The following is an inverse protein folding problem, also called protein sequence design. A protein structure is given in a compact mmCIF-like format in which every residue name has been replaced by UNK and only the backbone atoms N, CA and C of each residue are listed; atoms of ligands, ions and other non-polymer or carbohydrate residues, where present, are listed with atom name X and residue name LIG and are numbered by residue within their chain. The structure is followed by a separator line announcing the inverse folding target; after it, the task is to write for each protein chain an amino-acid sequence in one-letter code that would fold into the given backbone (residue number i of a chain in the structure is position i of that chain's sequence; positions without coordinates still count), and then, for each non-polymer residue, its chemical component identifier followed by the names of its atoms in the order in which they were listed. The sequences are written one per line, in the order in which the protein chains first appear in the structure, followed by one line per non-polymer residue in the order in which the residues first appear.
data_IF_437632934612
#
_entry.id   IF_437632934612
#
_cell.length_a   1.000
_cell.length_b   1.000
_cell.length_c   1.000
_cell.angle_alpha   90.00
_cell.angle_beta   90.00
_cell.angle_gamma   90.00
#
_symmetry.space_group_name_H-M   'P 1'
#
loop_
_entity.id
_entity.type
_entity.pdbx_description
1 polymer ?
#
# COMPACT_ATOMS: atom_id res chain seq x y z
N UNK A 1 -12.57 -21.88 17.98
CA UNK A 1 -11.10 -22.14 18.03
C UNK A 1 -10.30 -22.45 16.62
N UNK A 2 -9.91 -21.24 16.68
CA UNK A 2 -8.85 -20.84 14.85
C UNK A 2 -7.48 -21.01 15.15
N UNK A 3 -7.23 -21.70 14.04
CA UNK A 3 -6.26 -23.00 14.10
C UNK A 3 -4.47 -22.17 14.25
N UNK A 4 -3.59 -22.55 14.44
CA UNK A 4 -2.38 -22.17 15.11
C UNK A 4 -1.39 -21.91 13.63
N UNK A 5 -1.47 -21.90 12.60
CA UNK A 5 -1.01 -21.72 11.39
C UNK A 5 -2.27 -21.38 10.34
N UNK A 6 -2.70 -20.57 10.22
CA UNK A 6 -3.96 -19.96 9.19
C UNK A 6 -2.95 -19.34 7.79
N UNK A 7 -1.46 -20.01 7.29
CA UNK A 7 -0.67 -20.14 6.49
C UNK A 7 0.16 -19.16 5.52
N UNK A 8 1.57 -18.70 6.49
CA UNK A 8 2.28 -18.50 5.79
C UNK A 8 2.96 -16.69 4.77
N UNK A 9 1.76 -15.60 5.26
CA UNK A 9 1.87 -14.57 5.23
C UNK A 9 1.65 -13.61 5.97
N UNK A 10 1.51 -13.91 7.64
CA UNK A 10 1.30 -12.96 8.35
C UNK A 10 0.43 -12.55 8.58
N UNK A 11 -0.64 -12.98 8.88
CA UNK A 11 -2.35 -11.92 8.97
C UNK A 11 -2.42 -11.45 9.97
N UNK A 12 -2.76 -10.02 9.93
CA UNK A 12 -3.00 -9.56 10.95
C UNK A 12 -3.74 -10.06 12.28
N UNK A 13 -3.72 -9.91 13.28
CA UNK A 13 -5.16 -10.25 14.10
C UNK A 13 -5.96 -9.13 13.93
N UNK A 14 -7.17 -9.73 14.37
CA UNK A 14 -8.37 -9.47 14.01
C UNK A 14 -9.40 -9.04 12.84
N UNK A 15 -10.79 -9.42 13.54
CA UNK A 15 -11.63 -9.24 11.99
C UNK A 15 -11.93 -8.42 11.54
N UNK A 16 -12.17 -8.31 10.50
CA UNK A 16 -12.87 -7.10 9.06
C UNK A 16 -13.95 -6.73 10.01
N UNK A 17 -13.77 -5.43 9.60
CA UNK A 17 -15.62 -4.80 10.10
C UNK A 17 -16.17 -4.08 9.21
N UNK A 18 -15.45 -3.23 8.31
CA UNK A 18 -16.41 -2.85 7.13
C UNK A 18 -16.90 -3.39 5.81
N UNK A 19 -17.64 -3.33 5.09
CA UNK A 19 -18.13 -4.08 4.36
C UNK A 19 -17.87 -4.09 2.98
N UNK A 20 -18.61 -4.72 2.09
CA UNK A 20 -18.57 -4.29 0.67
C UNK A 20 -19.52 -3.53 -0.20
N UNK A 21 -18.11 -2.51 -0.73
CA UNK A 21 -19.14 -1.35 -1.20
C UNK A 21 -20.18 -2.06 -2.42
N UNK A 22 -20.81 -1.24 -2.45
CA UNK A 22 -21.99 -0.86 -3.35
C UNK A 22 -22.11 -0.30 -5.07
N UNK A 23 -20.98 0.57 -4.76
CA UNK A 23 -20.59 1.22 -6.15
C UNK A 23 -20.12 0.03 -7.22
N UNK A 24 -19.34 -0.80 -6.81
CA UNK A 24 -18.39 -1.68 -7.94
C UNK A 24 -18.73 -3.32 -6.82
N UNK A 25 -19.55 -3.53 -5.68
CA UNK A 25 -19.81 -4.71 -5.31
C UNK A 25 -18.41 -5.45 -5.41
N UNK A 26 -17.20 -4.95 -5.30
CA UNK A 26 -15.69 -5.32 -4.93
C UNK A 26 -14.99 -4.87 -4.46
N UNK A 27 -15.25 -3.38 -3.83
CA UNK A 27 -13.70 -3.14 -2.95
C UNK A 27 -14.70 -3.16 -1.56
N UNK A 28 -13.58 -2.94 -0.81
CA UNK A 28 -13.84 -3.72 0.50
C UNK A 28 -14.26 -1.92 1.08
N UNK A 29 -15.04 -1.46 2.08
CA UNK A 29 -15.15 -0.17 2.38
C UNK A 29 -15.50 -0.18 4.26
N UNK A 30 -14.86 0.68 4.19
CA UNK A 30 -14.50 0.74 6.07
C UNK A 30 -15.19 2.46 6.41
N UNK A 31 -16.37 2.31 6.85
CA UNK A 31 -16.50 3.62 7.05
C UNK A 31 -16.20 4.48 8.45
N UNK A 32 -15.86 5.92 8.15
CA UNK A 32 -15.20 6.91 9.25
C UNK A 32 -16.29 6.83 10.52
N UNK A 33 -16.26 6.58 11.77
CA UNK A 33 -16.67 6.54 13.15
C UNK A 33 -18.01 8.03 12.87
N UNK A 34 -18.12 9.15 12.02
CA UNK A 34 -18.73 10.12 11.93
C UNK A 34 -19.94 9.70 11.79
N UNK A 35 -21.16 10.91 11.84
CA UNK A 35 -22.63 10.10 11.61
C UNK A 35 -22.86 9.89 9.94
N UNK A 36 -23.67 8.96 10.32
CA UNK A 36 -24.36 8.48 9.13
C UNK A 36 -25.07 9.57 8.38
N UNK A 37 -24.13 10.19 6.81
CA UNK A 37 -24.75 10.91 6.05
C UNK A 37 -24.51 12.59 6.76
N UNK A 38 -23.37 12.55 7.24
CA UNK A 38 -22.35 13.90 7.32
C UNK A 38 -21.43 14.22 6.06
N UNK A 39 -21.58 14.73 5.39
CA UNK A 39 -20.02 15.03 3.98
C UNK A 39 -18.73 14.89 4.43
N UNK A 40 -18.60 13.50 4.62
CA UNK A 40 -17.16 13.16 4.73
C UNK A 40 -16.22 14.07 3.90
N UNK A 41 -15.36 15.34 4.16
CA UNK A 41 -14.77 15.84 3.47
C UNK A 41 -13.41 14.96 2.77
N UNK A 42 -13.06 14.08 3.35
CA UNK A 42 -11.78 13.10 3.00
C UNK A 42 -11.99 11.75 3.09
N UNK A 43 -11.46 11.09 2.06
CA UNK A 43 -11.36 9.59 2.19
C UNK A 43 -9.60 9.00 1.96
N UNK A 44 -9.59 8.12 2.54
CA UNK A 44 -8.95 7.84 2.14
C UNK A 44 -8.57 6.23 1.04
N UNK A 45 -7.98 6.34 -0.23
CA UNK A 45 -7.49 4.59 -1.31
C UNK A 45 -6.33 3.94 -0.52
N UNK A 46 -6.82 2.69 0.14
CA UNK A 46 -6.16 1.62 0.28
C UNK A 46 -5.74 0.84 -0.81
N UNK A 47 -4.57 0.72 -1.38
CA UNK A 47 -4.14 -0.22 -2.49
C UNK A 47 -3.43 -1.03 -1.76
N UNK A 48 -3.93 -2.48 -2.00
CA UNK A 48 -2.99 -3.60 -1.19
C UNK A 48 -2.29 -4.07 -1.98
N UNK A 49 -1.08 -4.89 -1.62
CA UNK A 49 -0.31 -5.41 -1.73
C UNK A 49 -0.92 -6.94 -3.01
N UNK A 50 0.40 -7.48 -3.47
CA UNK A 50 0.29 -8.82 -4.69
C UNK A 50 -1.02 -9.46 -4.49
N UNK A 51 -1.17 -9.70 -2.90
CA UNK A 51 -2.43 -10.84 -2.23
C UNK A 51 -3.66 -10.73 -2.56
N UNK A 52 -4.06 -9.11 -2.55
CA UNK A 52 -5.28 -8.49 -2.80
C UNK A 52 -5.97 -8.61 -1.81
N UNK A 53 -7.25 -8.70 -2.15
CA UNK A 53 -8.60 -8.50 -0.76
C UNK A 53 -8.41 -9.74 -0.46
N UNK A 54 -8.58 -10.64 -0.52
CA UNK A 54 -8.79 -12.35 -0.38
C UNK A 54 -7.63 -12.11 1.01
N UNK A 55 -6.75 -11.62 1.15
CA UNK A 55 -5.84 -11.68 2.58
C UNK A 55 -6.54 -10.39 3.16
N UNK A 56 -7.04 -10.93 4.36
CA UNK A 56 -7.48 -10.31 5.41
C UNK A 56 -6.70 -8.61 5.84
N UNK A 57 -5.35 -8.44 5.92
CA UNK A 57 -4.94 -7.69 6.55
C UNK A 57 -4.45 -5.99 5.80
N UNK A 58 -5.27 -6.60 4.65
CA UNK A 58 -5.50 -5.10 4.13
C UNK A 58 -6.90 -4.27 4.63
N UNK A 59 -8.17 -5.29 4.71
CA UNK A 59 -9.40 -4.68 5.31
C UNK A 59 -9.21 -4.47 6.97
N UNK A 60 -8.05 -5.16 7.43
CA UNK A 60 -7.89 -4.80 8.82
C UNK A 60 -6.96 -4.03 9.15
N UNK A 61 -6.32 -3.26 8.08
CA UNK A 61 -5.56 -1.99 8.65
C UNK A 61 -6.44 -1.00 7.65
N UNK A 62 -7.64 -1.45 6.56
CA UNK A 62 -8.04 -0.36 6.20
C UNK A 62 -9.14 0.37 7.16
N UNK A 63 -9.58 -0.97 8.17
CA UNK A 63 -10.41 -0.16 9.45
C UNK A 63 -9.78 0.23 10.52
N UNK A 64 -8.16 0.00 10.59
CA UNK A 64 -7.31 0.86 11.72
C UNK A 64 -7.76 2.22 10.93
N UNK A 65 -7.25 2.70 9.72
CA UNK A 65 -7.31 3.81 9.47
C UNK A 65 -8.45 4.49 9.38
N UNK A 66 -9.83 3.64 9.02
CA UNK A 66 -10.53 4.92 9.07
C UNK A 66 -11.36 5.07 10.38
N UNK A 67 -10.89 4.32 11.38
CA UNK A 67 -11.03 4.80 12.82
C UNK A 67 -9.80 6.05 13.25
N UNK A 68 -8.52 5.63 13.06
CA UNK A 68 -7.20 6.93 13.24
C UNK A 68 -7.81 8.21 12.38
N UNK A 69 -8.01 7.95 11.35
CA UNK A 69 -7.91 9.24 10.69
C UNK A 69 -9.70 10.08 10.80
N UNK A 70 -10.35 9.19 11.07
CA UNK A 70 -12.23 9.61 11.88
C UNK A 70 -12.63 9.93 9.70
N UNK A 71 -11.96 9.19 8.79
CA UNK A 71 -12.49 9.52 7.42
C UNK A 71 -12.57 7.79 6.80
N UNK A 72 -13.92 8.31 5.89
CA UNK A 72 -13.82 6.66 4.98
C UNK A 72 -12.64 6.31 4.30
N UNK A 73 -12.64 4.94 4.37
CA UNK A 73 -11.55 4.23 3.72
C UNK A 73 -11.84 3.34 2.99
N UNK A 74 -11.30 3.31 1.53
CA UNK A 74 -11.93 2.43 0.51
C UNK A 74 -10.61 1.09 -0.02
N UNK A 75 -10.60 0.22 -0.30
CA UNK A 75 -9.98 -0.70 -0.74
C UNK A 75 -10.44 -1.24 -2.04
N UNK A 76 -9.94 -0.83 -3.34
CA UNK A 76 -10.37 -1.39 -4.70
C UNK A 76 -9.56 -2.33 -5.03
N UNK A 77 -10.69 -3.56 -5.79
CA UNK A 77 -9.74 -4.62 -6.34
C UNK A 77 -8.61 -4.34 -7.14
N UNK A 78 -7.63 -4.31 -7.22
CA UNK A 78 -6.57 -4.19 -8.41
C UNK A 78 -6.24 -5.40 -9.16
N UNK A 79 -7.55 -6.88 -8.75
CA UNK A 79 -7.17 -7.82 -9.28
C UNK A 79 -8.48 -8.56 -10.01
N UNK A 80 -9.25 -7.87 -9.89
CA UNK A 80 -10.95 -8.24 -10.30
C UNK A 80 -11.00 -9.91 -9.99
N UNK A 81 -10.63 -9.95 -8.19
CA UNK A 81 -11.26 -11.18 -7.83
C UNK A 81 -10.28 -12.39 -8.09
N UNK A 82 -9.06 -12.56 -8.74
CA UNK A 82 -8.01 -13.04 -9.26
C UNK A 82 -6.42 -12.63 -9.13
N UNK A 83 -6.11 -12.66 -7.57
CA UNK A 83 -4.21 -11.94 -7.31
C UNK A 83 -3.67 -13.01 -7.52
N UNK A 84 -2.91 -12.29 -8.57
CA UNK A 84 -1.50 -13.74 -8.97
C UNK A 84 -0.91 -14.37 -8.35
N UNK A 85 -0.39 -14.09 -7.17
CA UNK A 85 0.19 -15.36 -6.36
C UNK A 85 -0.27 -15.01 -4.98
N UNK A 86 -0.20 -16.60 -4.35
CA UNK A 86 -0.47 -16.86 -2.32
C UNK A 86 0.53 -16.67 -1.54
N UNK A 87 -0.17 -16.12 -0.56
CA UNK A 87 1.29 -16.00 0.63
C UNK A 87 2.24 -17.45 0.78
N UNK A 88 1.75 -18.62 0.31
CA UNK A 88 2.28 -19.71 0.44
C UNK A 88 3.59 -19.72 -0.53
N UNK A 89 3.26 -19.20 -2.02
CA UNK A 89 3.87 -19.37 -3.19
C UNK A 89 4.70 -17.98 -2.87
N UNK A 90 4.63 -17.39 -2.24
CA UNK A 90 5.97 -16.79 -1.43
C UNK A 90 6.53 -16.76 -0.20
N UNK A 91 6.32 -17.72 0.28
CA UNK A 91 6.78 -17.62 2.00
C UNK A 91 8.63 -18.00 1.82
N UNK A 92 9.21 -17.81 0.64
CA UNK A 92 10.73 -18.26 0.86
C UNK A 92 11.14 -16.55 0.73
N UNK A 93 10.40 -15.36 0.72
CA UNK A 93 10.35 -14.16 0.70
C UNK A 93 11.17 -13.46 2.46
N UNK A 94 12.24 -12.76 2.60
CA UNK A 94 12.92 -12.52 3.90
C UNK A 94 11.66 -11.87 4.44
N UNK A 95 11.20 -12.05 5.66
CA UNK A 95 10.42 -11.44 7.09
C UNK A 95 11.14 -10.35 7.69
N UNK A 96 12.10 -10.31 8.02
CA UNK A 96 13.17 -9.50 8.60
C UNK A 96 14.46 -8.99 7.51
N UNK A 97 14.95 -8.09 8.25
CA UNK A 97 16.13 -7.80 7.97
C UNK A 97 17.20 -8.53 8.32
N UNK A 98 18.39 -8.87 6.96
CA UNK A 98 19.56 -10.08 7.17
C UNK A 98 19.25 -11.25 7.19
N UNK A 99 17.87 -12.06 7.12
CA UNK A 99 17.85 -12.95 6.07
C UNK A 99 17.93 -12.73 4.69
N UNK A 100 18.54 -13.35 4.08
CA UNK A 100 19.34 -13.56 2.76
C UNK A 100 18.61 -15.10 2.43
N UNK A 101 17.76 -15.20 0.84
CA UNK A 101 17.51 -16.27 0.24
C UNK A 101 18.65 -17.41 -0.20
N UNK A 102 18.77 -18.25 -0.13
CA UNK A 102 19.80 -18.88 -1.00
C UNK A 102 19.36 -19.50 -2.09
N UNK A 103 20.31 -19.66 -2.87
CA UNK A 103 20.18 -19.93 -4.08
C UNK A 103 18.48 -21.56 -4.14
N UNK A 104 18.72 -22.58 -3.49
CA UNK A 104 17.53 -23.21 -3.02
C UNK A 104 16.20 -22.57 -3.03
N UNK A 105 16.57 -21.32 -2.13
CA UNK A 105 14.93 -20.61 -2.16
C UNK A 105 14.88 -19.94 -2.95
N UNK A 106 15.74 -19.00 -3.98
CA UNK A 106 15.05 -18.53 -5.43
C UNK A 106 14.48 -19.43 -6.30
N UNK A 107 14.94 -20.78 -6.20
CA UNK A 107 15.32 -21.88 -7.51
C UNK A 107 13.61 -22.35 -6.78
N UNK A 108 13.15 -22.53 -5.49
CA UNK A 108 11.78 -22.81 -5.44
C UNK A 108 10.76 -21.41 -5.58
N UNK A 109 11.42 -20.71 -5.16
CA UNK A 109 10.11 -19.55 -5.05
C UNK A 109 9.88 -19.46 -6.60
N UNK A 110 11.61 -19.14 -8.19
CA UNK A 110 10.57 -19.59 -8.93
C UNK A 110 9.65 -20.58 -9.57
N UNK A 111 9.56 -21.77 -9.38
CA UNK A 111 8.71 -23.27 -9.64
C UNK A 111 7.56 -22.81 -8.89
N UNK A 112 7.64 -22.20 -7.52
CA UNK A 112 6.14 -22.35 -7.09
C UNK A 112 5.33 -20.85 -7.82
N UNK A 113 6.28 -19.80 -8.33
CA UNK A 113 5.36 -18.52 -9.12
C UNK A 113 5.23 -19.11 -10.59
N UNK A 114 6.11 -20.33 -11.27
CA UNK A 114 5.89 -20.15 -12.87
C UNK A 114 4.88 -20.55 -13.10
N UNK A 115 3.72 -21.21 -12.34
CA UNK A 115 2.84 -21.83 -12.87
C UNK A 115 1.89 -20.00 -13.01
N UNK A 116 1.99 -18.96 -12.44
CA UNK A 116 1.13 -17.74 -12.30
C UNK A 116 1.53 -16.95 -13.02
N UNK A 117 2.33 -17.27 -14.12
CA UNK A 117 3.26 -16.31 -15.46
C UNK A 117 2.27 -15.40 -15.86
N UNK A 118 1.09 -15.94 -16.51
CA UNK A 118 0.15 -15.51 -17.02
C UNK A 118 -0.53 -14.60 -16.27
N UNK A 119 -1.23 -15.23 -15.18
CA UNK A 119 -1.73 -14.13 -14.03
C UNK A 119 -0.75 -12.69 -13.68
N UNK A 120 0.08 -13.06 -13.75
CA UNK A 120 1.28 -11.89 -13.30
C UNK A 120 1.47 -10.87 -14.73
N UNK A 121 1.40 -11.01 -15.68
CA UNK A 121 1.45 -10.93 -16.48
C UNK A 121 -0.23 -9.85 -16.88
N UNK A 122 -1.05 -10.57 -16.61
CA UNK A 122 -2.41 -9.63 -16.30
C UNK A 122 -2.48 -9.00 -15.89
N UNK A 123 -1.78 -9.14 -14.34
CA UNK A 123 -1.90 -8.29 -13.74
C UNK A 123 -1.23 -7.55 -12.91
N UNK A 124 -0.49 -7.05 -14.26
CA UNK A 124 0.90 -5.99 -14.27
C UNK A 124 0.49 -4.83 -13.64
N UNK A 125 1.09 -3.69 -12.63
CA UNK A 125 0.38 -2.40 -12.21
C UNK A 125 0.11 -1.84 -12.41
N UNK A 126 0.56 -1.17 -14.18
CA UNK A 126 -0.44 -0.45 -14.54
C UNK A 126 -2.53 -1.44 -14.82
N UNK A 127 -2.39 -2.39 -15.07
CA UNK A 127 -3.72 -3.47 -15.31
C UNK A 127 -4.06 -2.90 -13.50
N UNK A 128 -3.33 -3.15 -12.37
CA UNK A 128 -4.26 -2.63 -11.38
C UNK A 128 -3.94 -1.59 -11.09
N UNK A 129 -3.85 -0.21 -11.76
CA UNK A 129 -4.30 0.95 -11.68
C UNK A 129 -5.04 1.42 -13.10
N UNK A 130 -5.31 1.32 -13.85
CA UNK A 130 -6.66 1.31 -14.23
C UNK A 130 -7.81 0.92 -13.50
N UNK A 131 -8.03 -0.04 -12.91
CA UNK A 131 -9.03 -0.77 -12.02
C UNK A 131 -9.25 0.52 -11.00
N UNK A 132 -8.08 0.70 -10.28
CA UNK A 132 -8.22 1.56 -9.21
C UNK A 132 -8.58 3.06 -9.46
N UNK A 133 -8.25 3.18 -10.84
CA UNK A 133 -8.78 4.62 -11.15
C UNK A 133 -10.22 4.24 -11.85
N UNK A 134 -10.91 3.46 -12.53
CA UNK A 134 -12.69 3.19 -12.47
C UNK A 134 -13.22 3.55 -11.44
N UNK A 135 -12.52 2.73 -10.47
CA UNK A 135 -13.27 2.46 -8.98
C UNK A 135 -13.00 4.26 -8.53
N UNK A 136 -12.50 4.97 -8.21
CA UNK A 136 -11.97 6.46 -7.73
C UNK A 136 -13.17 6.88 -8.52
N UNK A 137 -12.67 6.70 -10.01
CA UNK A 137 -13.74 7.79 -10.66
C UNK A 137 -15.63 7.75 -10.40
N UNK A 138 -16.10 6.27 -10.26
CA UNK A 138 -17.43 5.96 -9.75
C UNK A 138 -17.67 6.40 -8.48
N UNK A 139 -16.42 6.35 -7.40
CA UNK A 139 -16.70 6.73 -6.19
C UNK A 139 -17.20 7.95 -6.25
N UNK A 140 -16.14 9.20 -6.67
CA UNK A 140 -16.21 10.72 -7.13
C UNK A 140 -17.28 11.11 -7.91
N UNK A 141 -18.21 9.96 -8.63
CA UNK A 141 -20.09 10.51 -9.09
C UNK A 141 -20.93 9.87 -7.91
N UNK A 142 -20.49 8.86 -7.61
CA UNK A 142 -21.78 8.82 -6.31
C UNK A 142 -21.36 9.66 -5.30
N UNK A 143 -20.31 9.98 -4.50
CA UNK A 143 -19.97 10.49 -3.26
C UNK A 143 -18.49 11.59 -3.73
N UNK A 144 -18.87 12.79 -3.54
CA UNK A 144 -17.91 13.90 -4.03
C UNK A 144 -17.26 13.71 -2.27
N UNK A 145 -15.71 13.57 -2.72
CA UNK A 145 -14.94 14.15 -1.26
C UNK A 145 -13.91 14.90 -1.98
N UNK A 146 -13.64 15.88 -1.31
CA UNK A 146 -13.31 17.32 -1.36
C UNK A 146 -11.40 16.92 -1.73
N UNK A 147 -11.12 16.03 -0.47
CA UNK A 147 -9.56 15.12 -0.22
C UNK A 147 -9.73 13.54 -0.84
N UNK A 148 -8.69 13.36 -1.90
CA UNK A 148 -8.80 11.66 -1.77
C UNK A 148 -7.17 11.48 -1.21
N UNK A 149 -6.69 10.91 0.20
CA UNK A 149 -5.34 10.18 0.34
C UNK A 149 -5.31 9.05 -0.53
N UNK A 150 -3.94 8.74 -0.89
CA UNK A 150 -3.45 7.25 -1.17
C UNK A 150 -2.62 7.00 -0.58
N UNK A 151 -2.85 5.27 0.04
CA UNK A 151 -1.55 4.11 0.40
C UNK A 151 -1.30 3.25 -0.05
N UNK A 152 -0.22 2.80 -0.70
CA UNK A 152 -0.53 2.35 -1.41
C UNK A 152 0.82 1.15 -1.01
N UNK A 153 0.91 -0.30 -0.54
CA UNK A 153 1.49 -1.35 0.19
C UNK A 153 2.51 -2.44 -1.53
N UNK A 154 3.41 -2.04 -1.56
CA UNK A 154 3.91 -3.02 -2.39
C UNK A 154 3.64 -3.15 -3.73
N UNK A 155 2.99 -3.83 -4.69
CA UNK A 155 2.21 -3.95 -5.69
C UNK A 155 1.07 -2.59 -5.52
N UNK A 156 0.44 -2.49 -4.87
CA UNK A 156 -0.44 -1.05 -4.89
C UNK A 156 0.78 0.19 -4.31
N UNK A 157 1.44 -0.05 -3.71
CA UNK A 157 3.16 1.14 -3.91
C UNK A 157 3.71 1.80 -5.19
N UNK A 158 3.38 0.48 -5.71
CA UNK A 158 3.65 0.89 -7.27
C UNK A 158 2.58 1.35 -8.50
N UNK A 159 1.09 1.08 -7.78
CA UNK A 159 0.11 1.61 -8.28
C UNK A 159 -0.05 3.05 -7.97
N UNK A 160 0.14 3.48 -6.84
CA UNK A 160 -0.17 5.04 -6.15
C UNK A 160 1.25 5.69 -6.80
N UNK A 161 2.42 5.05 -7.58
CA UNK A 161 3.70 6.10 -8.23
C UNK A 161 2.85 6.33 -9.55
N UNK A 162 1.96 5.07 -10.17
CA UNK A 162 1.20 5.46 -11.69
C UNK A 162 0.76 6.69 -11.21
N UNK A 163 -0.52 6.33 -10.75
CA UNK A 163 -1.72 6.75 -10.53
C UNK A 163 -1.61 8.23 -9.89
N UNK A 164 -0.62 8.91 -8.95
CA UNK A 164 0.09 9.93 -8.45
C UNK A 164 1.07 10.88 -9.67
N UNK A 165 1.48 9.89 -10.60
CA UNK A 165 2.42 10.43 -11.49
C UNK A 165 1.39 10.86 -12.57
N UNK A 166 0.63 9.64 -12.98
CA UNK A 166 0.03 9.98 -14.50
C UNK A 166 -1.26 11.05 -14.54
N UNK A 167 -2.20 10.93 -13.16
CA UNK A 167 -2.82 11.63 -12.71
C UNK A 167 -3.01 12.74 -11.45
N UNK A 168 -1.96 13.74 -11.82
CA UNK A 168 -1.67 14.59 -10.42
C UNK A 168 -2.49 15.42 -9.47
N UNK A 169 -3.97 15.72 -10.69
CA UNK A 169 -4.52 16.17 -9.71
C UNK A 169 -5.59 15.16 -8.88
N UNK A 170 -5.15 13.38 -8.86
CA UNK A 170 -6.60 12.64 -8.30
C UNK A 170 -5.91 12.28 -7.00
N UNK A 171 -4.74 12.43 -6.40
CA UNK A 171 -4.94 12.68 -4.47
C UNK A 171 -3.99 13.69 -4.40
N UNK A 172 -4.75 14.28 -3.04
CA UNK A 172 -4.13 15.71 -2.05
C UNK A 172 -2.76 15.17 -0.92
N UNK A 173 -3.18 13.78 -0.95
CA UNK A 173 -1.60 13.36 -0.48
C UNK A 173 -1.55 12.03 -0.43
N UNK A 174 -0.48 11.60 -0.80
CA UNK A 174 0.15 9.74 -1.21
C UNK A 174 1.04 9.49 0.21
N UNK A 175 0.89 7.99 0.30
CA UNK A 175 1.58 7.56 1.55
C UNK A 175 1.86 6.19 0.29
N UNK A 176 3.49 5.62 0.18
CA UNK A 176 4.01 4.87 -0.56
C UNK A 176 4.89 3.93 0.24
N UNK A 177 4.70 2.22 0.99
CA UNK A 177 5.19 1.70 1.43
C UNK A 177 5.92 0.38 0.38
N UNK A 178 7.10 0.38 0.70
CA UNK A 178 7.85 -0.32 0.67
C UNK A 178 7.85 -0.52 -0.98
N UNK A 179 7.54 -0.36 -2.39
CA UNK A 179 7.05 -0.06 -3.65
C UNK A 179 7.37 -1.33 -4.23
N UNK A 180 7.01 -1.68 -5.18
CA UNK A 180 7.36 -2.29 -6.71
C UNK A 180 8.97 -1.30 -7.26
N UNK A 181 9.61 -1.40 -7.91
CA UNK A 181 11.07 -0.32 -8.55
C UNK A 181 10.45 0.35 -9.27
N UNK A 182 10.40 1.73 -8.47
CA UNK A 182 9.96 3.16 -9.03
C UNK A 182 11.37 3.72 -9.51
N UNK A 183 10.18 4.50 -11.13
CA UNK A 183 11.28 5.17 -12.19
C UNK A 183 10.89 6.49 -11.85
N UNK A 184 11.65 7.48 -12.32
CA UNK A 184 12.28 8.38 -11.90
C UNK A 184 11.40 9.46 -12.81
N UNK A 185 10.82 9.58 -13.58
CA UNK A 185 9.42 9.75 -14.23
C UNK A 185 8.47 9.30 -13.59
N UNK A 186 7.92 8.48 -12.79
CA UNK A 186 7.15 8.53 -11.53
C UNK A 186 6.91 9.19 -10.72
N UNK A 187 7.90 9.26 -9.87
CA UNK A 187 8.54 10.48 -9.02
C UNK A 187 8.25 12.05 -9.10
N UNK A 188 8.78 12.13 -9.98
CA UNK A 188 9.08 13.74 -10.69
C UNK A 188 7.93 13.73 -11.31
N UNK A 189 6.88 12.80 -11.28
CA UNK A 189 5.27 13.47 -12.15
C UNK A 189 4.54 13.86 -10.94
N UNK A 190 4.64 13.28 -9.88
CA UNK A 190 3.83 13.55 -8.30
C UNK A 190 3.89 14.83 -8.11
N UNK A 191 2.99 15.60 -7.96
CA UNK A 191 2.40 16.79 -7.47
C UNK A 191 1.71 17.09 -6.43
N UNK A 192 1.41 15.86 -5.64
CA UNK A 192 0.97 15.87 -3.94
C UNK A 192 2.14 15.21 -2.70
N UNK A 193 1.91 16.00 -1.88
CA UNK A 193 2.57 15.56 -1.08
C UNK A 193 2.79 14.25 -0.45
N UNK A 194 4.00 13.76 -0.71
CA UNK A 194 4.27 12.14 -0.58
C UNK A 194 5.20 11.54 0.59
N UNK A 195 4.66 10.61 1.68
CA UNK A 195 5.40 10.28 2.50
C UNK A 195 5.84 8.73 1.99
N UNK A 196 7.23 8.08 2.12
CA UNK A 196 7.95 6.76 2.12
C UNK A 196 7.94 6.29 3.64
N UNK A 197 7.45 5.21 3.12
CA UNK A 197 7.37 3.89 3.89
C UNK A 197 8.81 3.07 3.60
N UNK A 198 9.74 2.77 4.01
CA UNK A 198 10.86 1.89 3.54
C UNK A 198 11.65 0.97 4.80
N UNK A 199 11.37 -0.15 4.11
CA UNK A 199 12.57 -1.64 4.44
C UNK A 199 13.57 -1.16 4.44
N UNK A 200 14.41 -1.89 5.74
CA UNK A 200 15.54 -1.78 5.51
C UNK A 200 16.33 -2.92 4.48
N UNK A 201 15.98 -3.79 4.41
CA UNK A 201 16.42 -5.10 3.48
C UNK A 201 15.07 -4.92 2.51
N UNK A 202 15.50 -4.28 1.34
CA UNK A 202 14.15 -4.80 0.46
C UNK A 202 14.74 -4.84 -0.74
N UNK A 203 14.23 -6.24 -1.50
CA UNK A 203 14.42 -7.02 -2.40
C UNK A 203 14.36 -6.03 -3.86
N UNK A 204 13.18 -4.83 -3.59
CA UNK A 204 12.95 -4.15 -4.90
C UNK A 204 13.33 -3.14 -4.72
N UNK A 205 13.95 -1.94 -3.59
CA UNK A 205 14.25 -1.29 -3.44
C UNK A 205 15.62 -1.03 -2.74
N UNK A 206 17.36 -0.96 -3.29
CA UNK A 206 18.09 -0.67 -2.01
C UNK A 206 18.17 0.28 -2.11
N UNK A 207 19.10 0.90 -0.54
CA UNK A 207 19.18 1.79 0.16
C UNK A 207 19.62 3.12 -1.13
N UNK A 208 21.17 2.75 -1.85
CA UNK A 208 21.27 3.47 -2.78
C UNK A 208 20.27 4.06 -3.62
N UNK A 209 19.09 3.18 -3.82
CA UNK A 209 18.00 3.90 -4.96
C UNK A 209 17.39 4.54 -4.06
N UNK A 210 16.69 4.24 -2.77
CA UNK A 210 16.24 5.62 -1.93
C UNK A 210 17.04 6.57 -1.53
N UNK A 211 18.00 6.65 -1.42
CA UNK A 211 19.03 8.29 -1.62
C UNK A 211 19.17 9.12 -2.78
N UNK A 212 19.25 7.80 -4.24
CA UNK A 212 18.51 8.74 -5.41
C UNK A 212 17.05 9.35 -4.97
N UNK A 213 16.51 8.50 -4.91
CA UNK A 213 14.53 9.12 -4.37
C UNK A 213 14.77 10.26 -4.07
N UNK A 214 15.30 10.13 -2.33
CA UNK A 214 15.58 11.44 -2.13
C UNK A 214 16.21 12.40 -2.67
N UNK A 215 17.16 12.28 -3.33
CA UNK A 215 18.03 13.37 -4.18
C UNK A 215 17.30 14.08 -5.29
N UNK A 216 16.19 13.42 -5.99
CA UNK A 216 15.25 13.65 -6.32
C UNK A 216 14.40 14.54 -5.98
N UNK A 217 13.79 14.41 -5.03
CA UNK A 217 12.71 15.30 -4.00
C UNK A 217 13.92 16.47 -3.37
N UNK A 218 15.01 16.23 -2.68
CA UNK A 218 15.51 17.93 -2.72
C UNK A 218 15.67 18.67 -4.00
N UNK A 219 16.36 18.22 -4.90
CA UNK A 219 16.24 18.61 -6.38
C UNK A 219 15.14 19.63 -6.61
N UNK A 220 14.08 19.67 -6.12
CA UNK A 220 12.49 20.22 -6.70
C UNK A 220 12.42 21.44 -5.48
N UNK A 221 13.24 21.39 -4.24
CA UNK A 221 13.50 22.57 -3.41
C UNK A 221 13.13 23.81 -3.77
N UNK A 222 12.80 24.59 -3.56
CA UNK A 222 12.10 26.20 -4.43
C UNK A 222 11.89 26.33 -5.73
N UNK A 223 11.45 25.13 -6.04
CA UNK A 223 11.37 24.97 -7.70
C UNK A 223 9.84 25.05 -7.12
N UNK A 224 8.89 25.67 -8.52
CA UNK A 224 6.86 25.48 -8.76
C UNK A 224 6.92 23.93 -8.59
N UNK A 225 8.37 23.05 -9.10
CA UNK A 225 8.04 21.50 -8.85
C UNK A 225 8.15 20.96 -7.38
N UNK A 226 8.29 21.86 -6.39
CA UNK A 226 8.18 21.79 -5.28
C UNK A 226 6.89 20.28 -4.86
N UNK A 227 7.58 19.26 -4.10
CA UNK A 227 5.87 18.65 -3.58
C UNK A 227 6.90 18.35 -1.86
N UNK A 228 6.15 18.61 -0.79
CA UNK A 228 6.70 18.15 0.23
C UNK A 228 7.05 16.48 0.58
N UNK A 229 7.73 16.06 0.74
CA UNK A 229 8.11 14.75 1.34
C UNK A 229 8.58 14.33 2.71
N UNK A 230 8.10 12.89 2.92
CA UNK A 230 8.83 12.38 3.86
C UNK A 230 9.89 11.09 3.64
N UNK A 231 10.91 10.25 3.93
CA UNK A 231 10.91 9.21 3.74
C UNK A 231 11.89 8.43 4.82
N UNK A 232 11.51 7.57 5.65
CA UNK A 232 11.52 6.87 6.56
C UNK A 232 11.79 5.51 6.26
N UNK A 233 13.04 4.69 6.70
CA UNK A 233 13.68 3.49 6.30
C UNK A 233 13.81 3.12 7.88
N UNK A 234 12.61 1.83 8.05
CA UNK A 234 12.77 1.35 9.70
C UNK A 234 13.53 0.20 9.70
N UNK A 235 14.36 0.02 11.00
CA UNK A 235 15.34 -0.97 11.03
C UNK A 235 14.47 -2.47 11.06
N UNK A 236 15.72 -3.31 10.91
CA UNK A 236 15.19 -4.73 11.58
C UNK A 236 13.76 -5.62 10.36
N UNK A 237 13.42 -4.32 9.36
CA UNK A 237 12.41 -4.60 8.59
C UNK A 237 12.92 -5.40 6.77
N UNK A 238 12.15 -6.04 6.86
CA UNK A 238 12.08 -6.25 4.93
C UNK A 238 10.98 -5.89 4.36
N UNK A 239 10.77 -5.88 2.95
CA UNK A 239 9.64 -5.95 2.16
C UNK A 239 8.53 -6.90 2.50
N UNK A 240 7.34 -5.50 2.49
CA UNK A 240 5.92 -6.06 3.10
C UNK A 240 5.62 -6.06 4.52
N UNK A 241 6.75 -5.79 4.98
CA UNK A 241 6.53 -4.87 6.80
C UNK A 241 5.59 -4.40 7.05
N UNK A 242 4.71 -3.13 5.98
CA UNK A 242 3.68 -2.76 6.52
C UNK A 242 2.73 -2.64 5.90
N UNK A 243 2.53 -4.28 5.70
CA UNK A 243 1.12 -5.08 5.18
C UNK A 243 1.08 -6.23 5.59
N UNK A 244 2.08 -7.13 6.29
CA UNK A 244 2.05 -8.33 6.35
C UNK A 244 3.31 -7.72 7.44
N UNK A 245 3.37 -7.86 8.69
CA UNK A 245 4.44 -7.92 9.72
C UNK A 245 4.67 -9.22 10.32
N UNK A 246 6.15 -9.14 10.08
CA UNK A 246 6.33 -10.64 10.93
C UNK A 246 6.91 -10.60 12.78
N UNK A 247 5.59 -10.47 13.49
CA UNK A 247 4.94 -9.98 14.29
C UNK A 247 5.70 -10.79 15.41
N UNK A 248 5.89 -11.92 15.34
CA UNK A 248 6.88 -12.56 16.24
C UNK A 248 8.42 -12.16 16.22
N UNK A 249 8.86 -11.15 15.72
CA UNK A 249 9.83 -10.35 16.11
C UNK A 249 9.34 -8.92 16.42
N UNK A 250 9.90 -8.47 18.06
CA UNK A 250 9.47 -7.48 18.16
C UNK A 250 9.58 -5.71 17.81
N UNK A 251 11.40 -5.73 16.84
CA UNK A 251 11.59 -4.93 16.06
C UNK A 251 10.50 -4.65 14.79
N UNK A 252 10.15 -5.47 14.24
CA UNK A 252 9.38 -5.54 13.33
C UNK A 252 7.85 -5.05 13.21
N UNK A 253 7.62 -5.68 14.43
CA UNK A 253 6.29 -5.19 15.33
C UNK A 253 6.10 -3.81 15.67
N UNK A 254 7.10 -3.42 16.53
CA UNK A 254 7.57 -1.78 16.74
C UNK A 254 7.93 -1.19 15.20
N UNK A 255 8.29 -1.45 14.26
CA UNK A 255 8.12 -1.00 12.66
C UNK A 255 6.77 -0.62 12.47
N UNK A 256 6.28 -2.19 12.11
CA UNK A 256 4.65 -2.16 11.75
C UNK A 256 3.73 -0.94 12.43
N UNK A 257 4.00 -1.03 13.70
CA UNK A 257 2.89 0.20 14.34
C UNK A 257 3.51 1.22 14.33
N UNK A 258 4.91 2.26 14.22
CA UNK A 258 5.29 3.20 13.59
C UNK A 258 5.57 4.19 12.43
N UNK A 259 5.35 2.63 11.61
CA UNK A 259 4.71 2.68 10.30
C UNK A 259 3.66 3.50 9.66
N UNK A 260 2.55 2.96 10.95
CA UNK A 260 1.01 3.12 10.82
C UNK A 260 0.71 4.24 11.48
N UNK A 261 1.84 4.81 12.24
CA UNK A 261 1.43 5.91 12.72
C UNK A 261 1.90 7.31 11.97
N UNK A 262 3.39 6.88 11.54
CA UNK A 262 3.49 7.80 10.15
C UNK A 262 2.71 7.89 9.26
N UNK A 263 1.93 7.06 8.63
CA UNK A 263 0.80 7.36 7.32
C UNK A 263 0.01 8.06 8.32
N UNK A 264 -0.94 8.02 9.08
CA UNK A 264 -1.50 8.68 10.03
C UNK A 264 -1.32 10.09 10.11
N UNK A 265 0.10 10.54 11.04
CA UNK A 265 -0.28 11.87 10.82
C UNK A 265 0.56 12.46 9.51
N UNK A 266 1.16 11.69 8.57
CA UNK A 266 1.04 12.19 7.15
C UNK A 266 -0.30 12.70 6.92
N UNK A 267 -1.35 12.10 6.88
CA UNK A 267 -2.50 12.76 6.41
C UNK A 267 -3.71 13.06 7.00
N UNK A 268 -3.14 13.40 8.61
CA UNK A 268 -3.76 14.29 9.57
C UNK A 268 -2.91 16.15 9.09
N UNK A 269 -1.68 16.05 8.59
CA UNK A 269 -0.77 17.11 8.33
C UNK A 269 -1.07 17.64 6.77
N UNK A 270 -1.19 16.69 5.79
CA UNK A 270 -1.89 17.25 4.54
C UNK A 270 -2.80 17.16 4.05
N UNK A 271 -3.96 16.47 4.46
CA UNK A 271 -5.04 16.47 4.31
C UNK A 271 -6.22 16.57 5.33
N UNK A 272 -6.04 17.54 6.01
CA UNK A 272 -6.93 18.17 7.57
C UNK A 272 -8.43 17.74 7.51
N UNK A 273 -9.59 17.46 8.39
CA UNK A 273 -10.69 17.52 7.98
C UNK A 273 -11.09 18.55 8.60
#
# INVERSE_FOLDING_TARGET
MSCPNCFTGEALEGTPTGTISEIDNAAYFSPGPGPQGASAKRAIILLTDIFGLPLNNARIIADNFAKSLECDVYVPDLFAGRPPVTPEQMSAIPQRAGLKVGFLGYLKLFFKVLPSLFALIRNRPPQGAARALTFINKLQESKKYEKLGAIGYCFGGGVSLILGSQHPALFSSIVIAHPSPPKDAQILGIKAPTAWIAAEDDFAISKARLDQIEALYKAREGKDTYVEYEIRVYPGTAHGFGARPALQYPEVKEAFEKAFQQAVDWFNRTIPV
#
